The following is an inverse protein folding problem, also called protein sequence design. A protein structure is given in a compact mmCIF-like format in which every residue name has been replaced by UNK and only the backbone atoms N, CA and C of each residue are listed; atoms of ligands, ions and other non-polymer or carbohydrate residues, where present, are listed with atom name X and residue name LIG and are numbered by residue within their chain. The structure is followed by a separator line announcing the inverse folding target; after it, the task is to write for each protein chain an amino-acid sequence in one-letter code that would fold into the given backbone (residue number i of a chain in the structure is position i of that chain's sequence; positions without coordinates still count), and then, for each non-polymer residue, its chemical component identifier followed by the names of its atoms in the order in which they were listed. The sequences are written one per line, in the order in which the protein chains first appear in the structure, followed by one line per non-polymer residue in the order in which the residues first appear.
data_IF_831124959909
#
_entry.id   IF_831124959909
#
_cell.length_a   1.000
_cell.length_b   1.000
_cell.length_c   1.000
_cell.angle_alpha   90.00
_cell.angle_beta   90.00
_cell.angle_gamma   90.00
#
_symmetry.space_group_name_H-M   'P 1'
#
loop_
_entity.id
_entity.type
_entity.pdbx_description
1 polymer ?
#
# COMPACT_ATOMS: atom_id res chain seq x y z
N UNK A 1 -0.85 7.07 28.84
CA UNK A 1 -1.27 7.13 27.83
C UNK A 1 0.17 7.89 27.03
N UNK A 2 0.95 9.16 27.78
CA UNK A 2 1.73 9.61 27.42
C UNK A 2 3.31 9.12 26.96
N UNK A 3 3.55 8.54 28.25
CA UNK A 3 4.36 7.64 28.70
C UNK A 3 4.27 6.36 27.07
N UNK A 4 3.21 5.38 27.04
CA UNK A 4 2.74 4.44 26.03
C UNK A 4 3.40 5.40 24.80
N UNK A 5 3.12 6.59 24.64
CA UNK A 5 3.00 6.63 22.80
C UNK A 5 4.16 7.21 22.63
N UNK A 6 5.16 7.22 23.97
CA UNK A 6 6.78 7.73 23.96
C UNK A 6 7.25 6.56 23.32
N UNK A 7 7.40 5.42 24.21
CA UNK A 7 7.48 4.30 24.51
C UNK A 7 7.64 3.28 22.22
N UNK A 8 6.42 4.14 22.39
CA UNK A 8 6.01 3.55 20.96
C UNK A 8 6.37 4.47 19.63
N UNK A 9 6.90 5.77 19.70
CA UNK A 9 7.23 6.16 18.67
C UNK A 9 9.20 5.75 18.89
N UNK A 10 9.64 5.56 20.33
CA UNK A 10 10.97 5.35 20.10
C UNK A 10 11.14 3.79 19.65
N UNK A 11 10.23 2.91 19.83
CA UNK A 11 10.24 1.89 18.42
C UNK A 11 10.77 1.93 17.68
N UNK A 12 10.37 2.66 16.73
CA UNK A 12 10.50 3.30 15.37
C UNK A 12 11.82 2.70 15.19
N UNK A 13 13.53 3.35 15.93
CA UNK A 13 14.72 3.57 15.70
C UNK A 13 14.65 1.79 15.87
N UNK A 14 14.02 1.32 17.46
CA UNK A 14 14.45 0.21 17.43
C UNK A 14 14.55 -0.58 16.62
N UNK A 15 13.31 -0.90 15.67
CA UNK A 15 13.04 -1.67 14.45
C UNK A 15 13.78 -1.74 13.60
N UNK A 16 14.58 -0.17 13.48
CA UNK A 16 15.33 -0.33 11.93
C UNK A 16 17.20 -0.59 12.70
N UNK A 17 17.41 -0.62 13.85
CA UNK A 17 18.46 -0.74 14.00
C UNK A 17 18.36 -2.67 14.20
N UNK A 18 17.41 -3.12 15.15
CA UNK A 18 17.26 -4.59 14.97
C UNK A 18 17.20 -5.32 13.33
N UNK A 19 16.85 -4.21 12.40
CA UNK A 19 16.64 -4.65 10.99
C UNK A 19 17.74 -4.74 10.59
N UNK A 20 18.43 -3.78 10.58
CA UNK A 20 20.22 -3.85 10.09
C UNK A 20 20.76 -4.64 10.65
N UNK A 21 20.89 -5.05 12.08
CA UNK A 21 21.86 -6.13 12.61
C UNK A 21 21.47 -7.82 12.02
N UNK A 22 20.33 -7.51 11.78
CA UNK A 22 19.84 -8.96 11.02
C UNK A 22 20.02 -8.88 9.50
N UNK A 23 20.13 -7.92 8.84
CA UNK A 23 20.95 -8.09 7.59
C UNK A 23 22.39 -8.35 7.87
N UNK A 24 23.22 -7.81 8.69
CA UNK A 24 24.15 -7.83 8.49
C UNK A 24 24.94 -9.34 8.59
N UNK A 25 24.21 -10.28 9.38
CA UNK A 25 23.99 -11.42 9.84
C UNK A 25 23.64 -12.55 9.02
N UNK A 26 22.67 -12.08 7.85
CA UNK A 26 21.66 -13.01 6.87
C UNK A 26 22.02 -12.37 5.62
N UNK A 27 22.21 -11.19 5.29
CA UNK A 27 22.05 -10.44 3.42
C UNK A 27 20.73 -9.94 3.21
N UNK A 28 19.94 -9.90 4.49
CA UNK A 28 18.31 -10.13 3.73
C UNK A 28 18.45 -8.28 4.60
N UNK A 29 17.60 -7.78 3.30
CA UNK A 29 16.93 -6.12 4.31
C UNK A 29 15.81 -6.11 4.75
N UNK A 30 15.58 -5.76 5.49
CA UNK A 30 14.08 -5.43 6.01
C UNK A 30 13.87 -3.95 6.58
N UNK A 31 12.58 -3.57 6.34
CA UNK A 31 12.64 -2.28 6.54
C UNK A 31 11.20 -2.02 7.23
N UNK A 32 10.58 -0.67 7.42
CA UNK A 32 8.98 -0.44 8.01
C UNK A 32 7.76 -1.06 6.66
N UNK A 33 8.66 -0.94 5.05
CA UNK A 33 8.01 -1.62 3.88
C UNK A 33 9.02 -2.00 2.90
N UNK A 34 8.53 -2.27 2.31
CA UNK A 34 9.29 -3.01 0.66
C UNK A 34 8.89 -2.41 -0.31
N UNK A 35 9.65 -1.73 -1.41
CA UNK A 35 9.69 -1.12 -2.23
C UNK A 35 9.82 -2.33 -3.38
N UNK A 36 8.42 -2.15 -4.24
CA UNK A 36 9.19 -3.31 -5.38
C UNK A 36 8.66 -2.56 -7.04
N UNK A 37 9.51 -2.14 -7.56
CA UNK A 37 9.43 -1.31 -8.93
C UNK A 37 8.56 -0.61 -8.21
N UNK A 38 8.79 0.51 -7.47
CA UNK A 38 7.82 1.75 -7.13
C UNK A 38 8.71 3.17 -7.44
N UNK A 39 10.02 3.25 -7.68
CA UNK A 39 10.86 4.49 -8.01
C UNK A 39 10.22 5.39 -9.17
N UNK A 40 9.91 4.58 -10.30
CA UNK A 40 9.22 5.02 -11.30
C UNK A 40 7.99 4.89 -11.70
N UNK A 41 7.07 4.21 -10.63
CA UNK A 41 5.62 4.20 -10.37
C UNK A 41 5.16 5.55 -10.77
N UNK A 42 3.86 5.10 -11.96
CA UNK A 42 2.61 6.26 -11.95
C UNK A 42 1.46 5.70 -10.68
N UNK A 43 1.57 4.67 -11.09
CA UNK A 43 0.41 3.95 -9.92
C UNK A 43 1.31 2.34 -9.54
N UNK A 44 0.63 2.66 -8.04
CA UNK A 44 1.27 1.85 -6.94
C UNK A 44 -0.08 0.90 -6.04
N UNK A 45 -0.07 -0.29 -5.69
CA UNK A 45 -0.58 -0.64 -4.75
C UNK A 45 -0.15 -0.16 -3.47
N UNK A 46 -0.73 -0.65 -2.22
CA UNK A 46 -0.04 -0.35 -1.20
C UNK A 46 -1.09 -1.25 -0.15
N UNK A 47 -0.04 -2.34 0.80
CA UNK A 47 -1.04 -3.10 1.44
C UNK A 47 0.08 -4.14 2.24
N UNK A 48 -0.75 -4.81 2.90
CA UNK A 48 -0.25 -5.69 3.54
C UNK A 48 -0.22 -7.34 3.59
N UNK A 49 0.62 -7.96 3.71
CA UNK A 49 0.81 -9.80 3.84
C UNK A 49 1.03 -10.25 2.72
N UNK A 50 0.31 -11.76 2.31
CA UNK A 50 0.72 -12.49 1.27
C UNK A 50 0.34 -11.99 -0.01
N UNK A 51 -0.77 -11.64 -0.10
CA UNK A 51 -1.24 -11.05 -0.98
C UNK A 51 -0.36 -10.02 -2.38
N UNK A 52 1.24 -9.93 -0.95
CA UNK A 52 1.52 -8.90 -2.07
C UNK A 52 2.41 -9.45 -3.55
N UNK A 53 3.01 -11.07 -3.21
CA UNK A 53 3.11 -11.80 -4.03
C UNK A 53 2.78 -11.89 -5.04
N UNK A 54 1.64 -12.19 -5.53
CA UNK A 54 0.45 -12.03 -6.38
C UNK A 54 0.41 -11.10 -6.88
N UNK A 55 0.38 -10.10 -6.33
CA UNK A 55 0.83 -8.23 -6.88
C UNK A 55 1.94 -8.37 -7.74
N UNK A 56 2.83 -8.80 -7.21
CA UNK A 56 4.17 -8.90 -7.75
C UNK A 56 4.39 -9.25 -9.59
N UNK A 57 3.84 -10.62 -9.43
CA UNK A 57 3.09 -11.02 -10.77
C UNK A 57 2.61 -10.22 -11.49
N UNK A 58 1.52 -9.63 -10.72
CA UNK A 58 0.56 -8.82 -12.06
C UNK A 58 1.62 -7.87 -12.25
N UNK A 59 2.73 -6.91 -11.57
CA UNK A 59 3.13 -5.83 -11.91
C UNK A 59 4.52 -6.32 -12.62
N UNK A 60 5.23 -7.66 -12.84
CA UNK A 60 5.92 -8.07 -13.51
C UNK A 60 5.41 -7.98 -15.04
N UNK A 61 4.27 -8.73 -14.97
CA UNK A 61 3.66 -8.70 -16.44
C UNK A 61 3.17 -7.51 -16.97
N UNK A 62 2.69 -6.72 -16.24
CA UNK A 62 2.21 -5.03 -16.53
C UNK A 62 3.40 -4.49 -16.72
N UNK A 63 4.64 -4.31 -15.65
CA UNK A 63 5.78 -3.75 -16.69
C UNK A 63 6.32 -4.30 -17.64
N UNK A 64 5.94 -5.84 -18.54
CA UNK A 64 6.12 -6.11 -19.43
C UNK A 64 5.29 -5.69 -20.60
N UNK A 65 4.54 -5.39 -20.30
CA UNK A 65 3.39 -4.48 -21.26
C UNK A 65 4.30 -2.90 -21.47
N UNK A 66 4.90 -2.51 -20.50
CA UNK A 66 5.76 -0.95 -20.63
C UNK A 66 4.57 0.15 -19.51
N UNK A 67 3.92 -0.72 -18.39
CA UNK A 67 3.04 0.25 -17.85
C UNK A 67 4.15 0.23 -16.97
N UNK A 68 3.89 2.36 -15.62
CA UNK A 68 4.80 1.78 -14.89
C UNK A 68 4.01 1.81 -13.74
N UNK A 69 3.84 0.35 -13.18
CA UNK A 69 3.39 0.10 -11.99
C UNK A 69 3.99 0.16 -10.82
N UNK A 70 3.87 -0.26 -9.35
CA UNK A 70 4.73 -0.14 -8.13
C UNK A 70 3.89 -0.79 -7.53
N UNK A 71 4.46 -1.70 -6.51
CA UNK A 71 3.95 -2.03 -4.97
C UNK A 71 4.67 -1.20 -3.84
N UNK A 72 4.20 -0.67 -2.73
CA UNK A 72 4.39 -0.50 -1.50
C UNK A 72 4.02 -1.88 -0.40
N UNK A 73 4.62 -2.21 -0.18
CA UNK A 73 4.07 -4.01 0.83
C UNK A 73 4.83 -3.61 2.39
N UNK A 74 3.79 -2.94 3.16
CA UNK A 74 4.10 -2.76 4.59
C UNK A 74 4.11 -3.90 5.33
N UNK A 75 5.50 -3.92 6.19
CA UNK A 75 6.08 -5.02 6.78
C UNK A 75 5.56 -4.42 8.55
N UNK A 76 5.50 -3.20 9.23
CA UNK A 76 5.08 -2.61 10.13
C UNK A 76 4.03 -1.76 10.27
N UNK A 77 2.99 -2.28 11.27
CA UNK A 77 1.87 -1.48 11.17
C UNK A 77 1.74 -0.74 12.33
N UNK A 78 2.86 -1.09 13.42
CA UNK A 78 2.93 -0.10 14.80
C UNK A 78 4.10 -0.14 15.27
N UNK A 79 4.99 1.04 15.19
CA UNK A 79 4.16 2.26 14.91
C UNK A 79 4.24 2.42 13.48
N UNK A 80 3.55 3.01 12.96
CA UNK A 80 2.79 3.85 12.27
C UNK A 80 3.78 4.34 11.17
N UNK A 81 4.56 4.05 10.53
CA UNK A 81 5.75 4.85 9.65
C UNK A 81 5.08 5.44 8.47
N UNK A 82 4.46 6.44 8.91
CA UNK A 82 3.65 7.22 7.82
C UNK A 82 3.88 8.14 6.95
N UNK A 83 4.97 8.80 7.49
CA UNK A 83 5.62 9.63 7.07
C UNK A 83 6.45 9.39 5.82
N UNK A 84 7.30 8.16 5.86
CA UNK A 84 7.93 7.57 5.03
C UNK A 84 7.15 6.75 4.00
N UNK A 85 6.17 6.28 4.41
CA UNK A 85 5.40 5.68 3.26
C UNK A 85 4.88 6.84 2.44
N UNK A 86 4.37 7.90 3.20
CA UNK A 86 3.67 8.78 2.06
C UNK A 86 4.85 9.59 1.53
N UNK A 87 6.10 9.67 1.65
CA UNK A 87 7.26 10.73 1.04
C UNK A 87 7.33 9.56 -0.16
N UNK A 88 7.51 7.96 -0.15
CA UNK A 88 7.51 7.32 -0.64
C UNK A 88 6.32 6.93 -2.30
N UNK A 89 5.19 7.43 -2.01
CA UNK A 89 4.46 7.46 -2.88
C UNK A 89 3.84 8.64 -3.22
N UNK A 90 4.37 10.15 -3.06
CA UNK A 90 4.33 11.33 -3.02
C UNK A 90 4.43 11.26 -4.27
N UNK A 91 5.24 10.66 -5.38
CA UNK A 91 5.66 10.97 -7.23
C UNK A 91 4.86 10.06 -7.76
N UNK A 92 3.63 8.90 -7.12
CA UNK A 92 3.22 9.04 -7.91
C UNK A 92 1.81 9.61 -8.10
N UNK A 93 1.08 9.08 -9.46
CA UNK A 93 -0.18 9.99 -9.68
C UNK A 93 -1.55 9.51 -9.43
N UNK A 94 -1.60 8.10 -8.58
CA UNK A 94 -2.44 7.41 -8.19
C UNK A 94 -2.24 6.16 -7.12
N UNK A 95 -2.76 5.74 -6.11
CA UNK A 95 -2.19 4.59 -5.42
C UNK A 95 -3.60 3.97 -4.70
N UNK A 96 -3.63 2.83 -5.34
CA UNK A 96 -5.09 1.64 -4.47
C UNK A 96 -4.44 0.73 -3.05
N UNK A 97 -5.41 1.55 -2.31
CA UNK A 97 -4.57 0.98 -1.24
C UNK A 97 -5.25 0.11 -0.02
N UNK A 98 -5.35 -1.71 -0.04
CA UNK A 98 -5.78 -2.69 -0.02
C UNK A 98 -5.92 -3.00 1.24
N UNK A 99 -6.78 -3.23 1.74
CA UNK A 99 -7.29 -3.89 3.22
C UNK A 99 -8.16 -5.15 2.92
N UNK A 100 -7.54 -6.08 3.60
CA UNK A 100 -7.84 -7.48 4.25
C UNK A 100 -9.17 -6.99 5.23
N UNK A 101 -9.57 -6.16 6.07
CA UNK A 101 -10.39 -5.78 6.87
C UNK A 101 -11.22 -4.83 6.67
N UNK A 102 -12.58 -4.47 7.20
CA UNK A 102 -13.50 -3.47 7.22
C UNK A 102 -13.80 -2.96 8.22
N UNK A 103 -13.71 -1.47 8.60
CA UNK A 103 -14.29 -1.25 9.85
C UNK A 103 -15.78 -0.27 9.33
N UNK A 104 -16.39 -0.36 10.54
CA UNK A 104 -17.70 0.56 10.29
C UNK A 104 -17.54 1.79 10.46
N UNK A 105 -16.73 2.25 9.26
CA UNK A 105 -16.02 3.88 8.65
C UNK A 105 -16.15 4.41 7.68
N UNK A 106 -16.50 5.33 7.09
CA UNK A 106 -17.36 5.92 5.71
C UNK A 106 -15.67 6.24 5.03
N UNK A 107 -14.68 5.75 4.89
CA UNK A 107 -13.46 5.75 4.15
C UNK A 107 -12.62 4.59 3.77
N UNK A 108 -13.18 3.26 4.07
CA UNK A 108 -12.65 2.39 3.86
C UNK A 108 -11.97 1.43 5.12
N UNK A 109 -10.84 0.60 4.84
CA UNK A 109 -10.78 -0.09 5.86
C UNK A 109 -9.19 0.50 6.49
N UNK A 110 -8.64 0.13 7.99
CA UNK A 110 -8.12 0.77 8.77
C UNK A 110 -6.65 1.16 8.13
N UNK A 111 -5.49 0.55 7.28
CA UNK A 111 -4.68 0.89 6.30
C UNK A 111 -4.84 2.12 5.26
N UNK A 112 -6.18 2.24 4.37
CA UNK A 112 -6.46 3.31 3.98
C UNK A 112 -6.45 4.65 4.42
N UNK A 113 -6.81 4.76 5.87
CA UNK A 113 -7.12 5.74 6.56
C UNK A 113 -5.82 5.94 7.24
N UNK A 114 -4.70 5.30 7.55
CA UNK A 114 -3.35 5.72 7.98
C UNK A 114 -2.74 6.59 6.88
N UNK A 115 -2.82 5.34 5.48
CA UNK A 115 -2.10 6.13 4.28
C UNK A 115 -2.78 7.29 3.59
N UNK A 116 -3.95 7.80 3.84
CA UNK A 116 -4.40 8.87 3.15
C UNK A 116 -4.13 9.97 3.99
N UNK A 117 -4.36 10.05 5.38
CA UNK A 117 -4.01 10.92 6.52
C UNK A 117 -2.47 11.68 6.55
N UNK A 118 -1.63 10.54 6.35
CA UNK A 118 -0.13 10.96 5.85
C UNK A 118 0.06 11.49 4.55
N UNK A 119 -0.55 11.40 3.43
CA UNK A 119 -0.60 11.64 2.22
C UNK A 119 -0.90 13.18 2.00
N UNK A 120 -2.33 13.42 3.47
CA UNK A 120 -2.71 15.19 3.12
C UNK A 120 -1.91 15.82 4.47
N UNK A 121 -1.41 15.02 5.50
CA UNK A 121 -0.59 16.17 5.91
C UNK A 121 0.82 16.04 5.15
N UNK A 122 1.47 15.77 4.28
CA UNK A 122 2.15 16.14 3.06
C UNK A 122 2.09 16.74 2.09
N UNK A 123 0.70 17.01 2.08
CA UNK A 123 0.02 17.92 1.21
C UNK A 123 0.88 17.01 -0.65
N UNK A 124 0.52 16.02 -0.23
CA UNK A 124 0.87 15.30 -1.80
C UNK A 124 -0.47 15.10 -2.63
N UNK A 125 -0.37 15.06 -3.78
CA UNK A 125 -1.57 15.34 -4.66
C UNK A 125 -1.56 13.68 -5.66
N UNK A 126 -1.34 12.90 -4.89
CA UNK A 126 -1.28 11.42 -5.20
C UNK A 126 -2.94 11.08 -4.84
N UNK A 127 -3.78 10.45 -5.70
CA UNK A 127 -5.04 10.33 -6.01
C UNK A 127 -5.21 8.77 -4.60
N UNK A 128 -5.83 8.90 -4.00
CA UNK A 128 -5.81 7.40 -3.01
C UNK A 128 -7.16 6.64 -2.79
N UNK A 129 -7.32 6.18 -3.59
CA UNK A 129 -8.48 4.95 -3.42
C UNK A 129 -8.13 3.85 -2.69
N UNK A 130 -9.82 3.22 -1.95
CA UNK A 130 -9.59 2.48 -0.87
C UNK A 130 -10.16 1.13 -1.24
N UNK A 131 -9.66 -0.22 -1.55
CA UNK A 131 -10.56 -1.51 -1.69
C UNK A 131 -10.40 -2.63 -0.45
N UNK A 132 -11.19 -3.14 -0.18
CA UNK A 132 -11.60 -4.09 0.61
C UNK A 132 -11.77 -5.51 -0.12
N UNK A 133 -10.74 -6.30 -0.07
CA UNK A 133 -10.20 -7.60 -0.74
C UNK A 133 -10.27 -8.86 0.60
N UNK A 134 -11.02 -9.89 0.02
CA UNK A 134 -10.38 -11.57 0.28
C UNK A 134 -11.55 -11.47 1.79
N UNK A 135 -12.56 -11.23 1.65
CA UNK A 135 -13.59 -11.44 2.93
C UNK A 135 -13.86 -12.27 2.88
N UNK A 136 -14.35 -13.08 3.84
CA UNK A 136 -14.95 -14.47 3.77
C UNK A 136 -14.34 -15.48 3.07
N UNK A 137 -13.02 -15.38 3.08
CA UNK A 137 -12.15 -16.59 2.03
C UNK A 137 -12.08 -16.04 0.49
N UNK A 138 -12.75 -14.72 0.35
CA UNK A 138 -12.30 -15.18 -1.16
C UNK A 138 -10.66 -14.79 -1.76
N UNK A 139 -10.47 -15.33 -3.34
CA UNK A 139 -9.09 -15.25 -3.55
C UNK A 139 -8.85 -14.21 -4.24
N UNK A 140 -7.64 -13.48 -3.86
CA UNK A 140 -7.19 -12.26 -4.67
C UNK A 140 -5.76 -13.13 -5.52
N UNK A 141 -6.33 -12.54 -6.84
CA UNK A 141 -5.87 -12.75 -8.46
C UNK A 141 -4.78 -12.38 -8.97
N UNK A 142 -3.99 -12.67 -9.65
CA UNK A 142 -3.42 -11.70 -10.87
C UNK A 142 -4.31 -10.82 -11.23
N UNK A 143 -5.13 -11.37 -12.01
CA UNK A 143 -6.66 -10.57 -12.64
C UNK A 143 -7.15 -9.29 -11.26
N UNK A 144 -7.04 -9.57 -11.02
CA UNK A 144 -7.72 -9.07 -9.05
C UNK A 144 -6.69 -7.81 -9.25
N UNK A 145 -5.51 -8.01 -9.37
CA UNK A 145 -4.63 -6.64 -9.18
C UNK A 145 -4.33 -6.34 -10.48
N UNK A 146 -4.50 -6.58 -11.45
CA UNK A 146 -4.22 -5.93 -12.86
C UNK A 146 -5.76 -5.09 -12.94
N UNK A 147 -6.47 -5.65 -12.53
CA UNK A 147 -7.93 -4.69 -12.46
C UNK A 147 -7.98 -3.31 -11.68
N UNK A 148 -7.48 -3.45 -10.61
CA UNK A 148 -7.33 -2.31 -9.32
C UNK A 148 -5.90 -1.61 -10.28
N UNK A 149 -5.11 -1.86 -11.10
CA UNK A 149 -4.06 -1.06 -11.79
C UNK A 149 -5.00 -0.48 -12.82
N UNK A 150 -5.52 -0.59 -14.17
CA UNK A 150 -6.82 -0.48 -15.15
C UNK A 150 -7.81 0.72 -14.45
N UNK A 151 -8.08 0.49 -13.34
CA UNK A 151 -8.93 1.45 -12.77
C UNK A 151 -8.22 2.69 -12.11
N UNK A 152 -7.07 2.74 -11.65
CA UNK A 152 -6.29 4.11 -11.67
C UNK A 152 -6.05 4.41 -12.52
N UNK A 153 -5.17 4.02 -13.60
CA UNK A 153 -4.84 4.72 -15.17
C UNK A 153 -6.49 5.30 -15.34
N UNK A 154 -7.46 4.47 -15.71
CA UNK A 154 -8.33 5.26 -16.43
C UNK A 154 -9.14 6.32 -15.89
N UNK A 155 -9.09 6.44 -13.85
CA UNK A 155 -9.17 7.29 -13.62
C UNK A 155 -8.52 9.04 -13.72
N UNK A 156 -7.20 8.54 -14.15
CA UNK A 156 -5.99 9.32 -14.17
C UNK A 156 -5.89 9.87 -15.83
N UNK A 157 -6.11 8.69 -17.12
CA UNK A 157 -5.72 9.36 -17.81
C UNK A 157 -7.00 9.68 -19.06
N UNK A 158 -8.39 8.54 -18.33
CA UNK A 158 -9.80 9.00 -19.41
C UNK A 158 -10.24 10.11 -18.38
N UNK A 159 -10.31 10.13 -16.55
CA UNK A 159 -10.70 10.53 -16.42
C UNK A 159 -12.20 9.91 -15.47
N UNK A 160 -12.78 8.96 -15.99
CA UNK A 160 -13.38 8.11 -14.96
C UNK A 160 -13.43 8.21 -13.53
N UNK A 161 -15.00 8.47 -13.01
CA UNK A 161 -15.44 8.32 -12.00
C UNK A 161 -15.60 7.15 -11.29
N UNK A 162 -14.43 6.87 -10.31
CA UNK A 162 -14.29 5.38 -9.79
C UNK A 162 -14.82 5.82 -8.13
N UNK A 163 -15.69 5.04 -7.65
CA UNK A 163 -15.85 4.74 -5.99
C UNK A 163 -14.34 5.37 -5.43
N UNK A 164 -14.48 6.10 -4.31
CA UNK A 164 -12.83 6.33 -3.46
C UNK A 164 -13.18 5.23 -2.22
N UNK A 165 -14.02 4.42 -2.67
CA UNK A 165 -14.69 2.82 -1.73
C UNK A 165 -15.08 2.06 -2.56
N UNK A 166 -14.15 0.98 -2.46
CA UNK A 166 -14.46 -0.17 -3.66
C UNK A 166 -14.27 -1.74 -2.93
N UNK A 167 -14.68 -2.97 -3.08
CA UNK A 167 -14.80 -4.32 -2.97
C UNK A 167 -13.89 -4.60 -4.10
N UNK A 168 -13.47 -6.03 -3.99
CA UNK A 168 -12.59 -6.67 -5.03
C UNK A 168 -13.44 -7.87 -4.46
N UNK A 169 -13.97 -8.50 -5.84
CA UNK A 169 -14.39 -9.67 -5.93
C UNK A 169 -15.97 -10.23 -4.81
N UNK A 170 -17.07 -8.58 -5.11
CA UNK A 170 -18.33 -8.95 -4.60
C UNK A 170 -18.83 -10.10 -5.87
N UNK A 171 -19.83 -10.90 -4.97
CA UNK A 171 -20.79 -11.58 -5.74
C UNK A 171 -22.30 -10.84 -6.38
N UNK A 172 -22.09 -10.84 -7.37
CA UNK A 172 -23.30 -9.66 -8.11
C UNK A 172 -24.27 -10.79 -7.62
#
# INVERSE_FOLDING_TARGET
KMAQNTAMNNAKQVILDVAKDFEEMTGRHYGFFEEYRLDDADYAIVMIGSAAGTTKEAIDELRNEGKKVGLLKIRVFRPFPGEEIAKALAHTKAVAILDRSEGFRAGGGPLSAEVKEHLYDIQATTKAVSYIYGLGGRDYTVESARGVFAQLEDMIENGAEIPQYQYIGLRQ
#
